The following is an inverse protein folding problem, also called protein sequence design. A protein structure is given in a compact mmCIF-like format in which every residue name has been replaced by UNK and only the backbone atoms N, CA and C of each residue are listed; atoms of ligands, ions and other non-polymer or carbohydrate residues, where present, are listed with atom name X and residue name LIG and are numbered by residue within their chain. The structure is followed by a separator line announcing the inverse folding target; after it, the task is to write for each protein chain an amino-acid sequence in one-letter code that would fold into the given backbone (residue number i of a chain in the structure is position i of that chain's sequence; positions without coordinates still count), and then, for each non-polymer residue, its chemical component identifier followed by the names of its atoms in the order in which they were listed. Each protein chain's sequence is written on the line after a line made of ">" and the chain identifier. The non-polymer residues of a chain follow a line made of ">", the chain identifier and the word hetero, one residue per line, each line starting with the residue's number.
data_IF_752514914446
#
_entry.id   IF_752514914446
#
_cell.length_a   1.000
_cell.length_b   1.000
_cell.length_c   1.000
_cell.angle_alpha   90.00
_cell.angle_beta   90.00
_cell.angle_gamma   90.00
#
_symmetry.space_group_name_H-M   'P 1'
#
loop_
_entity.id
_entity.type
_entity.pdbx_description
1 polymer ?
#
# COMPACT_ATOMS: atom_id res chain seq x y z
N UNK A 1 -18.86 -31.24 21.81
CA UNK A 1 -18.76 -31.28 20.24
C UNK A 1 -18.42 -29.87 20.21
N UNK A 2 -16.60 -29.77 20.19
CA UNK A 2 -15.96 -28.96 20.06
C UNK A 2 -17.07 -28.02 18.75
N UNK A 3 -17.53 -26.99 18.48
CA UNK A 3 -17.56 -25.63 17.63
C UNK A 3 -15.99 -25.46 16.64
N UNK A 4 -16.28 -25.85 15.37
CA UNK A 4 -14.88 -25.79 14.40
C UNK A 4 -15.48 -24.34 14.45
N UNK A 5 -14.03 -23.31 14.94
CA UNK A 5 -14.48 -21.61 14.62
C UNK A 5 -14.42 -21.26 13.13
N UNK A 6 -15.61 -20.80 12.89
CA UNK A 6 -16.18 -20.31 11.25
C UNK A 6 -14.99 -19.49 11.05
N UNK A 7 -14.66 -20.14 9.69
CA UNK A 7 -13.79 -18.80 9.37
C UNK A 7 -14.00 -17.60 8.61
N UNK A 8 -13.83 -16.31 8.94
CA UNK A 8 -14.09 -15.52 9.16
C UNK A 8 -13.88 -15.07 7.60
N UNK A 9 -15.29 -14.82 6.82
CA UNK A 9 -15.20 -14.94 5.30
C UNK A 9 -14.63 -13.25 5.06
N UNK A 10 -13.09 -13.16 4.55
CA UNK A 10 -12.67 -11.86 4.10
C UNK A 10 -13.20 -10.98 3.09
N UNK A 11 -13.47 -10.04 3.41
CA UNK A 11 -13.90 -8.76 1.80
C UNK A 11 -12.87 -8.25 1.59
N UNK A 12 -12.76 -8.54 0.49
CA UNK A 12 -12.04 -7.58 -0.64
C UNK A 12 -12.91 -6.18 -1.06
N UNK A 13 -11.97 -5.21 -0.38
CA UNK A 13 -12.50 -3.54 -0.70
C UNK A 13 -11.50 -2.78 -1.42
N UNK A 14 -11.47 -2.18 -2.38
CA UNK A 14 -11.04 -1.11 -2.69
C UNK A 14 -11.02 0.11 -2.12
N UNK A 15 -9.65 0.69 -2.05
CA UNK A 15 -9.71 2.32 -1.63
C UNK A 15 -9.15 2.95 -2.84
N UNK A 16 -10.31 4.04 -2.91
CA UNK A 16 -9.65 5.09 -3.63
C UNK A 16 -9.40 6.18 -3.10
N UNK A 17 -7.98 6.75 -3.12
CA UNK A 17 -8.05 7.73 -2.19
C UNK A 17 -7.00 8.88 -3.09
N UNK A 18 -7.75 9.96 -2.89
CA UNK A 18 -7.14 11.26 -3.99
C UNK A 18 -5.91 11.86 -3.52
N UNK A 19 -4.97 12.46 -3.73
CA UNK A 19 -3.74 12.68 -3.34
C UNK A 19 -3.85 14.33 -3.13
N UNK A 20 -3.92 14.63 -2.20
CA UNK A 20 -4.17 16.47 -2.07
C UNK A 20 -2.82 16.86 -1.78
N UNK A 21 -2.09 16.30 -1.19
CA UNK A 21 -0.44 16.89 -0.79
C UNK A 21 0.80 15.93 -0.34
N UNK A 22 1.29 16.07 -0.60
CA UNK A 22 2.79 14.95 -0.95
C UNK A 22 4.09 15.67 -0.24
N UNK A 23 4.60 14.73 0.85
CA UNK A 23 6.00 15.20 1.39
C UNK A 23 7.02 14.16 0.96
N UNK A 24 8.35 14.23 1.21
CA UNK A 24 8.80 13.02 1.16
C UNK A 24 9.88 13.11 2.38
N UNK A 25 9.82 12.11 3.04
CA UNK A 25 11.41 12.64 4.26
C UNK A 25 12.38 11.38 4.42
N UNK A 26 13.39 12.03 5.21
CA UNK A 26 14.09 11.29 4.99
C UNK A 26 14.54 11.23 6.58
N UNK A 27 14.64 10.24 6.82
CA UNK A 27 15.23 9.53 8.36
C UNK A 27 16.33 8.79 8.65
N UNK A 28 17.38 8.68 9.22
CA UNK A 28 18.45 7.75 10.13
C UNK A 28 17.99 7.05 11.19
N UNK A 29 18.06 5.28 10.94
CA UNK A 29 17.86 4.78 11.80
C UNK A 29 18.72 4.12 12.32
N UNK A 30 19.53 3.61 13.67
CA UNK A 30 20.76 2.92 14.28
C UNK A 30 19.95 1.74 14.90
N UNK A 31 19.93 0.78 14.08
CA UNK A 31 19.61 -0.44 15.30
C UNK A 31 19.14 -1.51 14.42
N UNK A 32 18.90 -2.78 14.88
CA UNK A 32 18.00 -4.03 13.68
C UNK A 32 16.96 -3.69 13.25
N UNK A 33 16.52 -2.93 12.84
CA UNK A 33 15.44 -2.28 12.22
C UNK A 33 14.88 -3.32 11.64
N UNK A 34 13.44 -3.68 11.51
CA UNK A 34 12.84 -5.04 10.38
C UNK A 34 13.13 -4.47 8.94
N UNK A 35 13.54 -3.36 8.47
CA UNK A 35 14.50 -2.62 7.50
C UNK A 35 15.95 -2.62 7.25
N UNK A 36 16.58 -2.85 8.20
CA UNK A 36 17.79 -2.70 7.76
C UNK A 36 18.47 -3.76 7.39
N UNK A 37 19.26 -3.54 6.09
CA UNK A 37 20.58 -4.54 5.64
C UNK A 37 21.57 -4.17 6.40
N UNK A 38 22.29 -3.55 7.64
CA UNK A 38 23.03 -3.28 8.62
C UNK A 38 22.84 -2.33 9.92
N UNK A 39 23.99 -2.02 10.26
CA UNK A 39 23.68 -0.83 11.56
C UNK A 39 23.15 -0.09 11.36
N UNK A 40 23.44 0.46 9.74
CA UNK A 40 22.59 2.62 9.71
C UNK A 40 21.65 1.51 8.92
N UNK A 41 20.62 2.37 8.92
CA UNK A 41 19.07 2.23 7.65
C UNK A 41 18.89 3.10 7.53
N UNK A 42 19.09 3.75 5.99
CA UNK A 42 18.09 4.94 5.48
C UNK A 42 16.86 4.75 5.26
N UNK A 43 16.00 5.67 5.78
CA UNK A 43 14.79 5.25 6.02
C UNK A 43 14.32 6.35 5.25
N UNK A 44 13.67 5.89 3.78
CA UNK A 44 13.40 6.86 2.40
C UNK A 44 11.82 6.49 2.49
N UNK A 45 11.02 7.69 2.57
CA UNK A 45 9.66 7.79 2.81
C UNK A 45 8.91 8.89 2.03
N UNK A 46 7.34 8.03 1.34
CA UNK A 46 6.73 9.52 0.59
C UNK A 46 5.23 9.21 1.32
N UNK A 47 4.89 10.94 2.40
CA UNK A 47 4.10 10.59 2.85
C UNK A 47 3.19 11.39 2.11
N UNK A 48 1.94 10.98 1.94
CA UNK A 48 0.87 11.80 0.87
C UNK A 48 -0.31 11.71 1.97
N UNK A 49 -0.96 13.43 1.96
CA UNK A 49 -2.14 13.36 1.94
C UNK A 49 -3.13 13.35 1.55
N UNK A 50 -4.35 12.43 2.03
CA UNK A 50 -4.97 11.93 1.11
C UNK A 50 -6.65 12.27 1.68
N UNK A 51 -7.69 12.68 -0.04
CA UNK A 51 -8.74 12.45 0.36
C UNK A 51 -9.54 11.27 0.15
N UNK A 52 -10.34 10.50 1.38
CA UNK A 52 -10.90 9.22 0.75
C UNK A 52 -12.39 9.62 -0.27
N UNK A 53 -12.24 8.61 -1.42
CA UNK A 53 -13.25 8.78 -2.04
C UNK A 53 -14.20 7.46 -1.72
N UNK A 54 -13.33 6.16 -1.77
CA UNK A 54 -13.79 4.84 -1.59
C UNK A 54 -12.83 4.39 -0.34
N UNK A 55 -13.29 3.13 0.55
CA UNK A 55 -15.24 2.84 0.54
C UNK A 55 -15.61 4.12 1.35
N UNK A 56 -16.73 3.88 1.21
CA UNK A 56 -17.99 5.10 2.07
C UNK A 56 -17.77 4.91 3.36
N UNK A 57 -16.65 5.15 4.22
CA UNK A 57 -16.20 5.27 5.27
C UNK A 57 -16.17 6.59 5.94
N UNK A 58 -16.63 6.87 7.40
CA UNK A 58 -16.62 7.81 7.77
C UNK A 58 -15.57 9.23 7.87
N UNK A 59 -14.18 8.72 7.96
CA UNK A 59 -13.12 9.36 7.67
C UNK A 59 -12.97 9.94 6.04
N UNK A 60 -12.76 11.47 6.30
CA UNK A 60 -12.55 11.88 5.16
C UNK A 60 -11.52 12.10 4.32
N UNK A 61 -10.41 12.35 4.73
CA UNK A 61 -9.08 12.39 5.08
C UNK A 61 -8.34 11.36 5.75
N UNK A 62 -7.27 11.02 4.88
CA UNK A 62 -6.27 10.05 5.34
C UNK A 62 -4.63 10.17 5.00
N UNK A 63 -4.08 9.58 5.99
CA UNK A 63 -2.09 9.42 5.42
C UNK A 63 -2.05 8.35 4.65
N UNK A 64 -1.19 8.30 3.49
CA UNK A 64 -0.66 7.26 3.34
C UNK A 64 1.10 7.06 3.61
N UNK A 65 1.39 5.72 4.04
CA UNK A 65 3.47 6.38 4.26
C UNK A 65 3.71 5.02 3.12
N UNK A 66 4.45 5.46 1.85
CA UNK A 66 5.46 4.81 0.97
C UNK A 66 6.97 4.52 1.61
N UNK A 67 6.66 3.78 2.18
CA UNK A 67 8.25 2.99 2.45
C UNK A 67 9.44 1.93 1.26
N UNK A 68 10.55 3.49 0.85
CA UNK A 68 11.24 2.23 -0.74
C UNK A 68 11.83 1.32 0.75
N UNK A 69 11.35 -0.09 -0.56
CA UNK A 69 12.53 -1.44 0.28
C UNK A 69 12.88 -1.90 -0.87
N UNK A 70 14.60 -1.92 -0.23
CA UNK A 70 15.78 -2.84 -1.58
C UNK A 70 15.71 -3.92 -1.55
N UNK A 71 14.64 -4.77 -0.18
CA UNK A 71 14.13 -6.07 -0.55
C UNK A 71 13.08 -6.52 -1.80
N UNK A 72 12.39 -5.43 -2.24
CA UNK A 72 11.87 -5.80 -3.56
C UNK A 72 12.06 -4.55 -5.21
N UNK A 73 13.43 -4.90 -4.43
CA UNK A 73 13.84 -4.32 -6.61
C UNK A 73 13.79 -5.57 -7.27
N UNK A 74 13.39 -5.00 -8.81
CA UNK A 74 12.52 -5.55 -9.84
C UNK A 74 11.95 -6.42 -9.46
N UNK A 75 10.77 -6.10 -8.39
CA UNK A 75 9.51 -6.67 -8.34
C UNK A 75 8.91 -6.32 -9.28
N UNK A 76 9.18 -5.27 -10.24
CA UNK A 76 8.05 -4.58 -11.53
C UNK A 76 8.68 -6.10 -12.73
N UNK A 77 9.51 -6.59 -12.67
CA UNK A 77 9.84 -7.48 -13.94
C UNK A 77 8.95 -8.83 -13.27
N UNK A 78 8.84 -9.24 -11.88
CA UNK A 78 8.41 -10.40 -12.24
C UNK A 78 7.26 -10.37 -10.46
N UNK A 79 6.11 -9.66 -11.45
CA UNK A 79 5.31 -9.35 -10.11
C UNK A 79 4.67 -10.84 -9.35
N UNK A 80 4.52 -11.68 -10.21
CA UNK A 80 4.50 -12.98 -9.31
C UNK A 80 5.49 -13.60 -8.56
N UNK A 81 6.49 -13.63 -8.81
CA UNK A 81 7.13 -14.28 -7.86
C UNK A 81 7.92 -13.24 -6.51
N UNK A 82 8.15 -12.27 -6.88
CA UNK A 82 8.64 -11.35 -5.59
C UNK A 82 7.45 -11.48 -4.36
N UNK A 83 6.55 -11.23 -4.87
CA UNK A 83 5.56 -11.24 -4.22
C UNK A 83 4.50 -12.24 -3.78
N UNK A 84 4.99 -13.29 -3.75
CA UNK A 84 4.44 -14.99 -3.51
C UNK A 84 5.32 -14.84 -2.06
N UNK A 85 4.68 -15.57 -1.17
CA UNK A 85 5.35 -16.23 0.03
C UNK A 85 5.44 -17.63 -0.55
N UNK A 86 7.12 -17.64 -0.65
CA UNK A 86 7.82 -19.54 -1.40
C UNK A 86 7.11 -20.09 -0.15
N UNK A 87 6.83 -20.37 0.96
CA UNK A 87 6.12 -21.01 1.52
C UNK A 87 4.97 -21.88 1.55
N UNK A 88 4.21 -20.66 0.92
CA UNK A 88 2.25 -20.46 1.15
C UNK A 88 2.21 -20.63 -0.10
N UNK A 89 2.48 -19.66 -1.06
CA UNK A 89 2.09 -19.68 -2.39
C UNK A 89 1.07 -18.38 -2.46
N UNK A 90 1.23 -17.55 -1.75
CA UNK A 90 0.28 -16.99 -1.29
C UNK A 90 0.69 -14.97 -1.74
N UNK A 91 0.54 -13.99 -2.49
CA UNK A 91 0.72 -13.00 -2.00
C UNK A 91 1.14 -12.31 -1.07
N UNK A 92 2.19 -11.92 -1.05
CA UNK A 92 2.72 -11.13 0.70
C UNK A 92 1.97 -9.89 0.27
N UNK A 93 1.67 -9.37 1.43
CA UNK A 93 0.70 -8.39 1.83
C UNK A 93 2.24 -7.35 1.64
N UNK A 94 1.75 -6.33 0.87
CA UNK A 94 2.44 -5.01 0.20
C UNK A 94 2.50 -3.87 1.54
N UNK A 95 1.53 -3.87 2.20
CA UNK A 95 1.25 -3.49 3.53
C UNK A 95 -0.15 -3.39 4.27
N UNK A 96 -0.49 -1.99 5.37
CA UNK A 96 -1.74 -2.40 6.04
C UNK A 96 -2.16 -1.12 5.82
N UNK A 97 -3.82 -1.26 6.29
CA UNK A 97 -4.71 0.27 6.27
C UNK A 97 -5.30 -0.04 7.45
N UNK A 98 -5.19 0.69 8.17
CA UNK A 98 -6.11 0.68 9.54
C UNK A 98 -6.97 2.21 9.35
N UNK A 99 -8.37 2.05 9.70
CA UNK A 99 -9.43 3.23 10.08
C UNK A 99 -10.33 2.75 10.84
N UNK A 100 -10.38 4.20 12.11
CA UNK A 100 -10.93 3.93 13.11
C UNK A 100 -11.97 5.36 13.43
N UNK A 101 -13.20 5.24 13.10
CA UNK A 101 -13.65 6.72 13.04
C UNK A 101 -13.78 7.92 12.15
N UNK A 102 -12.68 9.10 12.57
CA UNK A 102 -12.21 10.19 11.54
C UNK A 102 -11.31 9.62 11.07
N UNK A 103 -10.36 8.76 11.21
CA UNK A 103 -8.94 8.35 10.99
C UNK A 103 -8.91 7.46 10.17
N UNK A 104 -7.87 7.56 9.42
CA UNK A 104 -7.33 6.69 8.04
C UNK A 104 -5.79 6.71 7.93
N UNK A 105 -5.28 5.68 8.36
CA UNK A 105 -4.04 5.70 7.45
C UNK A 105 -3.34 4.27 7.26
N UNK A 106 -2.77 4.39 5.82
CA UNK A 106 -1.63 3.55 5.52
C UNK A 106 -0.66 3.29 5.30
N UNK A 107 0.13 2.43 5.65
CA UNK A 107 1.67 1.98 5.33
C UNK A 107 1.72 0.83 4.29
N UNK A 108 2.07 1.31 3.88
CA UNK A 108 2.80 0.17 2.76
C UNK A 108 4.45 0.33 2.37
N UNK A 109 4.92 -0.72 1.56
CA UNK A 109 6.22 -0.73 0.95
C UNK A 109 6.12 -1.40 -0.49
N UNK A 110 6.90 -0.44 -1.21
CA UNK A 110 7.15 -0.51 -3.06
C UNK A 110 8.84 -0.23 -3.32
N UNK A 111 8.87 -1.20 -4.49
CA UNK A 111 10.36 -1.20 -5.07
C UNK A 111 11.13 0.15 -4.82
N UNK A 112 12.50 -0.20 -3.86
CA UNK A 112 13.21 1.16 -3.86
C UNK A 112 13.59 1.75 -5.21
N UNK A 113 13.96 0.97 -5.99
CA UNK A 113 14.01 1.29 -7.42
C UNK A 113 13.12 2.11 -8.52
N UNK A 114 11.67 2.24 -7.60
CA UNK A 114 10.55 2.86 -8.08
C UNK A 114 10.34 4.36 -7.51
N UNK A 115 11.80 4.76 -6.48
CA UNK A 115 11.65 6.10 -5.64
C UNK A 115 11.65 6.93 -6.29
N UNK A 116 12.76 6.79 -7.37
CA UNK A 116 13.10 8.00 -8.27
C UNK A 116 11.62 8.58 -9.23
N UNK A 117 11.55 7.55 -10.02
CA UNK A 117 9.95 7.50 -11.11
C UNK A 117 8.96 8.26 -9.97
N UNK A 118 9.03 7.55 -8.64
CA UNK A 118 7.44 7.90 -8.12
C UNK A 118 7.78 9.63 -7.99
N UNK A 119 8.80 9.68 -7.01
CA UNK A 119 8.99 11.50 -6.80
C UNK A 119 9.13 12.20 -8.05
N UNK A 120 9.26 11.93 -9.50
CA UNK A 120 9.54 12.62 -10.74
C UNK A 120 8.03 12.80 -11.04
N UNK A 121 7.05 11.97 -11.04
CA UNK A 121 5.72 11.61 -11.21
C UNK A 121 4.75 12.89 -9.91
N UNK A 122 5.17 12.70 -8.87
CA UNK A 122 4.24 13.48 -7.64
C UNK A 122 4.68 15.00 -7.93
N UNK A 123 6.54 15.43 -8.68
CA UNK A 123 6.60 16.45 -8.78
C UNK A 123 6.12 16.98 -10.21
N UNK A 124 5.93 16.48 -11.15
CA UNK A 124 5.00 16.80 -12.06
C UNK A 124 3.60 16.34 -11.80
N UNK A 125 3.17 16.59 -10.50
CA UNK A 125 1.30 16.27 -10.47
C UNK A 125 0.96 15.55 -11.64
N UNK A 126 1.46 14.21 -11.48
CA UNK A 126 1.10 13.09 -12.54
C UNK A 126 0.58 12.13 -11.60
N UNK A 127 0.97 11.77 -10.58
CA UNK A 127 0.42 11.03 -9.67
C UNK A 127 -0.86 12.27 -9.04
N UNK A 128 -1.95 11.54 -9.25
CA UNK A 128 -3.22 12.43 -8.62
C UNK A 128 -4.25 11.57 -7.54
N UNK A 129 -4.05 9.97 -7.34
CA UNK A 129 -4.64 8.69 -6.74
C UNK A 129 -3.70 7.70 -6.11
N UNK A 130 -4.46 6.95 -5.37
CA UNK A 130 -3.48 6.32 -4.67
C UNK A 130 -4.75 5.19 -5.00
N UNK A 131 -4.46 4.03 -5.26
CA UNK A 131 -5.65 2.96 -5.14
C UNK A 131 -4.97 1.42 -5.03
N UNK A 132 -6.03 1.07 -3.42
CA UNK A 132 -5.05 0.19 -2.47
C UNK A 132 -6.20 -1.15 -2.90
N UNK A 133 -5.87 -2.42 -2.77
CA UNK A 133 -6.83 -3.42 -2.45
C UNK A 133 -6.51 -4.09 -1.67
N UNK A 134 -7.61 -4.02 -0.31
CA UNK A 134 -7.16 -4.54 1.01
C UNK A 134 -8.32 -6.00 1.23
N UNK A 135 -7.56 -6.65 2.23
CA UNK A 135 -9.10 -7.47 2.81
C UNK A 135 -9.49 -6.93 4.19
N UNK A 136 -10.27 -6.90 4.00
CA UNK A 136 -11.29 -6.56 5.30
C UNK A 136 -11.78 -8.10 6.50
N UNK A 137 -11.10 -8.10 7.32
CA UNK A 137 -11.45 -8.80 8.35
C UNK A 137 -10.48 -8.32 9.71
N UNK A 138 -11.33 -8.43 10.68
CA UNK A 138 -10.82 -8.54 12.34
C UNK A 138 -9.87 -7.93 12.76
N UNK A 139 -10.13 -6.02 12.42
CA UNK A 139 -9.81 -4.91 13.18
C UNK A 139 -7.95 -4.12 12.01
N UNK A 140 -7.33 -5.22 11.00
CA UNK A 140 -6.05 -5.42 10.84
C UNK A 140 -6.28 -5.46 9.22
N UNK A 141 -6.64 -4.71 8.09
CA UNK A 141 -6.49 -4.87 6.97
C UNK A 141 -5.53 -5.19 5.97
N UNK A 142 -4.84 -6.31 5.36
CA UNK A 142 -3.37 -6.31 4.89
C UNK A 142 -4.12 -5.62 3.55
N UNK A 143 -3.13 -5.15 2.63
CA UNK A 143 -3.13 -4.54 1.42
C UNK A 143 -2.29 -5.63 0.78
N UNK A 144 -3.01 -6.09 -0.24
CA UNK A 144 -2.56 -7.11 -0.98
C UNK A 144 -1.33 -6.43 -2.35
N UNK A 145 -2.05 -5.01 -2.78
CA UNK A 145 -1.48 -4.59 -4.13
C UNK A 145 -1.42 -2.88 -3.84
N UNK A 146 -1.10 -2.03 -4.32
CA UNK A 146 -1.63 -0.64 -4.64
C UNK A 146 -0.92 -0.35 -6.14
N UNK A 147 -1.71 0.71 -6.42
CA UNK A 147 -1.14 1.92 -8.03
C UNK A 147 -0.87 3.07 -7.38
N UNK A 148 -0.18 3.85 -8.06
CA UNK A 148 -0.31 5.48 -8.35
C UNK A 148 -0.58 5.70 -9.38
N UNK A 149 -1.81 6.67 -9.60
CA UNK A 149 -2.05 7.07 -10.97
C UNK A 149 -2.35 8.33 -11.44
N UNK A 150 -2.62 8.85 -12.54
CA UNK A 150 -2.75 9.81 -12.90
C UNK A 150 -4.37 10.76 -13.03
N UNK A 151 -5.07 9.85 -13.04
CA UNK A 151 -6.75 10.00 -13.19
C UNK A 151 -7.24 11.27 -14.37
N UNK A 152 -7.48 10.80 -15.19
CA UNK A 152 -8.43 12.00 -16.15
C UNK A 152 -9.63 11.08 -16.16
N UNK A 153 -11.12 10.80 -16.09
CA UNK A 153 -12.05 10.85 -15.93
C UNK A 153 -12.41 9.14 -15.85
N UNK A 154 -13.28 8.58 -15.32
CA UNK A 154 -14.01 7.88 -15.73
C UNK A 154 -13.50 6.34 -15.09
N UNK A 155 -13.37 5.98 -14.17
CA UNK A 155 -13.69 4.58 -13.09
C UNK A 155 -12.64 4.08 -13.74
N UNK A 156 -11.56 3.85 -12.60
CA UNK A 156 -10.10 2.28 -13.53
C UNK A 156 -10.54 1.10 -12.65
N UNK A 157 -10.95 0.13 -14.09
CA UNK A 157 -11.26 -1.20 -14.08
C UNK A 157 -10.44 -1.93 -13.02
N UNK A 158 -9.96 -1.29 -12.12
CA UNK A 158 -8.80 -1.96 -11.21
C UNK A 158 -8.92 -3.04 -10.52
N UNK A 159 -10.65 -3.65 -10.64
CA UNK A 159 -10.87 -4.83 -9.86
C UNK A 159 -10.62 -6.00 -10.70
N UNK A 160 -11.08 -5.83 -12.26
CA UNK A 160 -10.65 -6.82 -12.86
C UNK A 160 -9.26 -7.40 -12.99
N UNK A 161 -8.28 -6.78 -13.01
CA UNK A 161 -6.63 -7.05 -12.97
C UNK A 161 -6.58 -7.64 -12.00
N UNK A 162 -7.22 -8.04 -10.96
CA UNK A 162 -6.67 -8.49 -9.40
C UNK A 162 -7.70 -9.71 -9.01
N UNK A 163 -9.16 -10.02 -9.58
CA UNK A 163 -9.71 -11.14 -9.59
C UNK A 163 -9.40 -12.35 -11.07
N UNK A 164 -8.80 -11.86 -11.74
CA UNK A 164 -8.18 -12.74 -13.01
C UNK A 164 -6.77 -13.48 -11.85
N UNK A 165 -6.10 -12.77 -10.98
CA UNK A 165 -4.91 -13.43 -10.57
C UNK A 165 -4.80 -14.49 -9.22
#
# INVERSE_FOLDING_TARGET
>A
MSRKPGKSRSERVSHVLKIERWSFDYSFDVGDGRFSSGPYSDIRQIQLNVRIEKPAIRAKAGLVRLFASEGLVGANEKPRQNFLDNETGKIRPVGHVWYRGDSYQAVLSFPGDMLGPALTMLSANKYRYVILVADQGGGETHVHGFTLAEFHGDEPDLAASWDDV
#
